data_IF_063177046528
#
_entry.id   IF_063177046528
#
_cell.length_a   1.000
_cell.length_b   1.000
_cell.length_c   1.000
_cell.angle_alpha   90.00
_cell.angle_beta   90.00
_cell.angle_gamma   90.00
#
_symmetry.space_group_name_H-M   'P 1'
#
loop_
_entity.id
_entity.type
_entity.pdbx_description
1 polymer ?
#
# COMPACT_ATOMS: atom_id res chain seq x y z
N UNK A 1 -49.75 -56.06 -44.37
CA UNK A 1 -48.38 -56.14 -43.81
C UNK A 1 -47.24 -55.80 -44.45
N UNK A 2 -46.95 -54.51 -43.74
CA UNK A 2 -45.72 -54.09 -43.92
C UNK A 2 -45.75 -53.47 -42.87
N UNK A 3 -44.47 -53.84 -41.73
CA UNK A 3 -43.97 -53.64 -40.38
C UNK A 3 -42.79 -52.41 -40.78
N UNK A 4 -42.60 -51.09 -40.59
CA UNK A 4 -42.24 -50.12 -40.51
C UNK A 4 -41.35 -50.14 -39.59
N UNK A 5 -39.82 -50.35 -39.25
CA UNK A 5 -39.08 -50.02 -38.52
C UNK A 5 -38.44 -48.15 -38.06
N UNK A 6 -38.85 -48.04 -37.18
CA UNK A 6 -38.27 -46.38 -37.26
C UNK A 6 -36.95 -46.83 -36.12
N UNK A 7 -35.60 -46.20 -36.90
CA UNK A 7 -34.73 -45.93 -36.51
C UNK A 7 -34.50 -44.26 -35.41
N UNK A 8 -34.96 -44.66 -34.28
CA UNK A 8 -34.55 -43.82 -33.58
C UNK A 8 -32.96 -43.02 -33.58
N UNK A 9 -32.40 -41.97 -34.15
CA UNK A 9 -31.14 -41.25 -33.96
C UNK A 9 -30.94 -40.24 -32.59
N UNK A 10 -30.59 -40.88 -31.65
CA UNK A 10 -30.12 -39.98 -30.94
C UNK A 10 -28.90 -39.72 -30.74
N UNK A 11 -28.98 -37.94 -30.85
CA UNK A 11 -27.92 -36.96 -31.61
C UNK A 11 -27.70 -36.22 -29.82
N UNK A 12 -26.16 -37.48 -29.49
CA UNK A 12 -26.01 -36.76 -27.97
C UNK A 12 -25.52 -35.34 -28.32
N UNK A 13 -25.78 -34.30 -27.68
CA UNK A 13 -25.53 -33.11 -27.48
C UNK A 13 -24.97 -33.24 -26.30
N UNK A 14 -23.35 -33.18 -26.57
CA UNK A 14 -22.42 -33.03 -25.49
C UNK A 14 -22.33 -31.98 -25.18
N UNK A 15 -22.69 -31.35 -24.27
CA UNK A 15 -23.04 -29.83 -23.57
C UNK A 15 -21.17 -29.61 -22.95
N UNK A 16 -20.01 -29.36 -23.56
CA UNK A 16 -19.33 -28.80 -22.85
C UNK A 16 -19.29 -27.66 -22.12
N UNK A 17 -19.93 -28.00 -20.80
CA UNK A 17 -19.84 -26.44 -19.91
C UNK A 17 -18.31 -26.56 -19.31
N UNK A 18 -17.61 -25.82 -20.20
CA UNK A 18 -16.24 -25.07 -19.82
C UNK A 18 -16.77 -24.06 -18.69
N UNK A 19 -16.40 -24.90 -17.35
CA UNK A 19 -16.42 -24.33 -16.09
C UNK A 19 -15.15 -23.55 -15.67
N UNK A 20 -15.54 -22.01 -16.19
CA UNK A 20 -14.14 -21.15 -15.54
C UNK A 20 -14.71 -21.32 -13.98
N UNK A 21 -13.38 -22.31 -13.74
CA UNK A 21 -13.39 -21.91 -12.47
C UNK A 21 -13.12 -20.13 -12.09
N UNK A 22 -13.20 -19.54 -11.83
CA UNK A 22 -13.33 -18.12 -10.83
C UNK A 22 -12.45 -18.77 -9.71
N UNK A 23 -11.48 -18.90 -9.54
CA UNK A 23 -10.54 -19.15 -8.17
C UNK A 23 -10.84 -17.93 -7.66
N UNK A 24 -12.01 -18.29 -6.71
CA UNK A 24 -11.79 -17.15 -5.56
C UNK A 24 -10.71 -17.17 -4.67
N UNK A 25 -10.20 -15.92 -4.94
CA UNK A 25 -8.91 -15.98 -4.21
C UNK A 25 -9.17 -16.93 -2.41
N UNK A 26 -8.65 -17.51 -1.95
CA UNK A 26 -8.96 -18.00 -0.56
C UNK A 26 -8.80 -16.49 0.40
N UNK A 27 -9.00 -16.41 1.69
CA UNK A 27 -9.57 -15.50 2.27
C UNK A 27 -7.94 -15.37 2.45
N UNK A 28 -6.75 -15.80 2.47
CA UNK A 28 -5.49 -16.02 3.33
C UNK A 28 -4.86 -14.83 1.94
N UNK A 29 -5.00 -15.63 0.42
CA UNK A 29 -4.65 -14.88 -0.63
C UNK A 29 -4.78 -13.61 -0.66
N UNK A 30 -6.34 -13.24 -0.53
CA UNK A 30 -6.58 -12.05 -0.40
C UNK A 30 -6.11 -11.12 0.56
N UNK A 31 -5.86 -11.60 1.23
CA UNK A 31 -5.47 -10.75 3.18
C UNK A 31 -3.83 -10.69 2.61
N UNK A 32 -2.59 -11.59 2.43
CA UNK A 32 -1.88 -11.27 1.64
C UNK A 32 -1.70 -10.39 0.87
N UNK A 33 -1.98 -9.92 0.27
CA UNK A 33 -2.06 -9.18 -1.78
C UNK A 33 -2.93 -7.92 -0.74
N UNK A 34 -3.89 -7.85 -0.05
CA UNK A 34 -3.91 -6.42 0.21
C UNK A 34 -3.08 -5.83 1.88
N UNK A 35 -2.20 -6.76 2.30
CA UNK A 35 -1.37 -6.46 3.06
C UNK A 35 -0.28 -6.03 2.53
N UNK A 36 0.16 -6.84 1.61
CA UNK A 36 1.28 -5.88 -0.08
C UNK A 36 0.77 -4.78 -0.32
N UNK A 37 -0.05 -4.70 -0.98
CA UNK A 37 -0.53 -3.06 -1.66
C UNK A 37 -0.75 -2.20 -0.39
N UNK A 38 -1.56 -2.55 0.60
CA UNK A 38 -0.91 -1.56 1.89
C UNK A 38 0.76 -0.92 2.18
N UNK A 39 1.33 -2.35 2.16
CA UNK A 39 2.81 -1.88 2.74
C UNK A 39 3.51 -1.18 1.36
N UNK A 40 3.20 -1.28 0.62
CA UNK A 40 3.65 -0.39 -1.12
C UNK A 40 3.19 0.84 -0.88
N UNK A 41 1.77 0.89 -0.46
CA UNK A 41 0.85 2.39 -0.91
C UNK A 41 1.70 3.41 0.13
N UNK A 42 1.95 3.07 1.77
CA UNK A 42 2.34 3.50 2.77
C UNK A 42 4.70 3.25 2.22
N UNK A 43 4.65 3.03 1.90
CA UNK A 43 6.09 2.96 1.54
C UNK A 43 6.37 4.27 0.10
N UNK A 44 5.35 4.17 -0.64
CA UNK A 44 5.23 5.28 -1.93
C UNK A 44 4.99 6.28 -0.82
N UNK A 45 3.68 6.51 0.00
CA UNK A 45 3.74 7.77 0.86
C UNK A 45 5.33 8.33 1.60
N UNK A 46 5.75 7.43 2.26
CA UNK A 46 7.28 8.04 2.92
C UNK A 46 7.86 8.08 2.44
N UNK A 47 7.79 7.69 0.69
CA UNK A 47 9.20 8.81 0.22
C UNK A 47 8.78 10.06 -0.28
N UNK A 48 7.74 10.72 0.17
CA UNK A 48 7.57 12.19 -0.23
C UNK A 48 7.96 12.73 1.08
N UNK A 49 8.36 12.84 2.33
CA UNK A 49 9.03 13.65 3.11
C UNK A 49 8.19 14.66 2.87
N UNK A 50 6.73 14.88 3.32
CA UNK A 50 5.98 15.96 3.80
C UNK A 50 5.42 15.35 5.05
N UNK A 51 4.26 16.20 5.61
CA UNK A 51 3.94 15.51 6.87
C UNK A 51 3.29 14.07 6.79
N UNK A 52 2.84 13.73 5.10
CA UNK A 52 2.05 12.04 5.59
C UNK A 52 3.12 11.83 5.34
N UNK A 53 3.90 11.56 4.57
CA UNK A 53 5.29 10.82 4.42
C UNK A 53 5.91 10.62 5.34
N UNK A 54 6.25 11.85 6.07
CA UNK A 54 7.00 11.79 7.80
C UNK A 54 6.19 10.71 8.52
N UNK A 55 4.83 10.56 8.51
CA UNK A 55 3.95 10.24 9.60
C UNK A 55 4.10 8.23 8.97
N UNK A 56 3.85 8.18 7.67
CA UNK A 56 3.99 6.63 7.42
C UNK A 56 5.55 6.48 7.37
N UNK A 57 6.22 6.82 7.09
CA UNK A 57 7.63 6.75 7.55
C UNK A 57 7.88 6.03 9.01
N UNK A 58 7.35 7.28 9.85
CA UNK A 58 7.64 6.75 11.46
C UNK A 58 6.79 5.35 11.50
N UNK A 59 5.98 5.29 11.03
CA UNK A 59 5.12 3.87 11.37
C UNK A 59 5.67 2.65 10.60
N UNK A 60 6.09 2.80 9.60
CA UNK A 60 6.79 1.60 9.14
C UNK A 60 8.41 1.22 10.29
N UNK A 61 8.77 2.15 10.43
CA UNK A 61 10.17 1.84 11.36
C UNK A 61 9.45 1.50 12.54
N UNK A 62 8.22 1.59 13.29
CA UNK A 62 7.67 1.09 14.15
C UNK A 62 7.26 -0.68 14.12
N UNK A 63 6.92 -0.69 13.13
CA UNK A 63 6.59 -1.86 12.12
C UNK A 63 8.20 -2.83 11.74
N UNK A 64 9.21 -2.60 12.38
CA UNK A 64 10.43 -2.82 11.81
C UNK A 64 11.03 -2.89 10.60
N UNK A 65 10.99 -1.69 9.41
CA UNK A 65 11.58 -1.47 8.29
C UNK A 65 12.83 -0.84 9.31
N UNK A 66 13.76 -0.62 8.48
CA UNK A 66 15.11 -0.14 8.38
C UNK A 66 14.58 0.81 7.14
N UNK A 67 14.94 1.76 6.61
CA UNK A 67 14.20 2.60 5.75
C UNK A 67 15.61 3.36 5.45
N UNK A 68 16.38 3.47 4.22
CA UNK A 68 17.35 4.79 3.88
C UNK A 68 16.74 5.56 3.25
N UNK A 69 17.00 6.64 3.24
CA UNK A 69 16.69 7.64 2.37
C UNK A 69 17.83 8.55 1.21
N UNK A 70 17.42 8.28 0.23
CA UNK A 70 18.79 8.86 -1.05
C UNK A 70 18.00 10.02 -1.73
N UNK A 71 18.78 10.56 -2.15
CA UNK A 71 18.94 11.38 -3.32
C UNK A 71 20.44 11.79 -3.85
N UNK A 72 19.96 11.21 -5.33
CA UNK A 72 21.20 11.32 -6.26
C UNK A 72 20.70 12.57 -7.28
N UNK A 73 21.25 13.32 -7.39
CA UNK A 73 21.53 14.29 -8.67
C UNK A 73 22.52 14.84 -9.73
N UNK A 74 21.69 14.47 -11.04
CA UNK A 74 22.66 14.82 -12.11
C UNK A 74 22.67 16.27 -12.35
N UNK A 75 22.86 16.54 -13.68
CA UNK A 75 22.42 17.84 -14.50
C UNK A 75 21.33 18.17 -14.88
N UNK A 76 20.40 16.60 -14.75
CA UNK A 76 19.19 16.99 -15.78
C UNK A 76 18.11 16.61 -14.54
N UNK A 77 18.43 15.63 -13.80
CA UNK A 77 17.28 15.12 -12.62
C UNK A 77 17.99 15.45 -11.15
N UNK A 78 16.56 14.61 -10.37
CA UNK A 78 16.98 14.45 -8.88
C UNK A 78 16.47 13.44 -8.54
N UNK A 79 16.88 11.77 -8.54
CA UNK A 79 16.31 10.83 -8.15
C UNK A 79 16.20 11.32 -6.63
N UNK A 80 14.71 10.61 -6.07
CA UNK A 80 14.62 10.22 -4.57
C UNK A 80 14.03 8.98 -5.10
N UNK A 81 14.66 8.25 -3.41
CA UNK A 81 13.97 7.17 -3.27
C UNK A 81 14.40 6.93 -2.00
N UNK A 82 13.81 5.51 -1.14
CA UNK A 82 13.93 4.82 -0.60
C UNK A 82 14.23 3.61 -0.60
N UNK A 83 15.39 3.16 -0.09
CA UNK A 83 15.82 1.24 0.01
C UNK A 83 15.40 1.00 1.72
N UNK A 84 14.10 0.38 1.38
CA UNK A 84 13.72 -0.27 2.71
C UNK A 84 14.08 -1.86 3.07
N UNK A 85 14.46 -1.89 4.14
CA UNK A 85 14.45 -3.63 4.12
C UNK A 85 13.81 -3.94 5.85
N UNK A 86 13.42 -5.77 5.83
CA UNK A 86 12.74 -6.22 7.12
C UNK A 86 12.96 -7.67 6.58
N UNK A 87 14.04 -8.48 7.62
CA UNK A 87 14.16 -9.57 7.30
C UNK A 87 14.70 -10.02 5.91
N UNK A 88 14.17 -10.78 5.00
CA UNK A 88 14.39 -10.87 4.05
C UNK A 88 13.35 -9.99 2.92
N UNK A 89 12.90 -9.57 3.23
CA UNK A 89 12.42 -8.47 2.32
C UNK A 89 13.32 -7.29 2.18
N UNK A 90 13.57 -7.03 0.78
CA UNK A 90 13.71 -5.16 0.24
C UNK A 90 12.69 -4.79 -0.53
N UNK A 91 12.60 -3.83 -0.39
CA UNK A 91 11.65 -2.54 -0.88
C UNK A 91 12.09 -1.36 -1.36
N UNK A 92 11.87 -1.63 -2.80
CA UNK A 92 12.71 0.16 -3.54
C UNK A 92 11.23 1.00 -3.61
N UNK A 93 11.59 2.06 -2.86
CA UNK A 93 10.38 2.92 -3.04
C UNK A 93 10.91 4.42 -4.02
N UNK A 94 10.30 4.80 -4.84
CA UNK A 94 11.04 5.56 -5.85
C UNK A 94 9.60 6.73 -5.63
N UNK A 95 10.14 8.28 -5.33
CA UNK A 95 9.16 9.17 -5.03
C UNK A 95 8.82 9.75 -6.28
N UNK A 96 7.50 10.16 -6.75
CA UNK A 96 7.05 11.05 -7.27
C UNK A 96 7.16 12.49 -7.82
N UNK A 97 6.35 12.41 -8.78
CA UNK A 97 6.41 14.88 -8.77
C UNK A 97 6.05 14.94 -7.55
N UNK A 98 5.75 16.41 -7.29
CA UNK A 98 5.01 16.15 -5.65
C UNK A 98 3.69 17.48 -6.89
N UNK A 99 3.58 17.49 -7.81
CA UNK A 99 2.86 18.28 -8.20
C UNK A 99 1.93 17.95 -9.66
N UNK A 100 0.64 18.07 -9.93
CA UNK A 100 0.08 18.10 -10.83
C UNK A 100 0.53 18.80 -11.83
N UNK A 101 1.11 20.21 -11.46
CA UNK A 101 1.73 20.86 -12.84
C UNK A 101 2.94 20.58 -12.69
N UNK A 102 4.03 20.42 -12.28
CA UNK A 102 5.07 19.65 -12.50
C UNK A 102 4.63 18.54 -13.07
N UNK A 103 3.93 17.17 -13.18
CA UNK A 103 4.02 16.54 -13.83
C UNK A 103 3.87 16.42 -15.21
N UNK A 104 2.52 17.66 -15.68
CA UNK A 104 2.58 18.37 -17.23
C UNK A 104 4.03 18.70 -17.40
N UNK A 105 4.55 20.02 -16.60
CA UNK A 105 5.69 20.07 -17.58
C UNK A 105 6.81 19.44 -17.73
N UNK A 106 6.61 18.09 -16.86
CA UNK A 106 7.85 17.03 -16.94
C UNK A 106 7.36 16.09 -17.90
N UNK A 107 6.36 16.21 -18.29
CA UNK A 107 5.94 15.35 -19.65
C UNK A 107 6.72 15.47 -20.64
N UNK A 108 7.35 16.08 -20.62
CA UNK A 108 8.49 16.00 -22.56
C UNK A 108 8.17 14.84 -22.67
N UNK A 109 7.38 14.64 -24.24
CA UNK A 109 7.30 13.56 -24.75
C UNK A 109 7.68 12.90 -25.46
N UNK A 110 9.02 12.93 -25.45
CA UNK A 110 10.42 12.85 -26.33
C UNK A 110 10.36 10.82 -25.40
N UNK A 111 10.68 10.22 -26.44
CA UNK A 111 10.47 8.92 -26.08
C UNK A 111 12.36 8.54 -26.56
N UNK A 112 12.57 7.40 -26.16
CA UNK A 112 14.10 6.90 -26.08
C UNK A 112 13.89 5.67 -26.93
N UNK A 113 15.09 5.10 -27.38
CA UNK A 113 14.79 3.49 -27.75
C UNK A 113 15.32 2.93 -26.07
N UNK A 114 14.70 1.91 -25.37
CA UNK A 114 14.94 1.38 -24.56
C UNK A 114 16.39 0.48 -24.76
N UNK A 115 17.58 0.92 -23.80
CA UNK A 115 18.65 0.34 -24.14
C UNK A 115 19.09 -0.89 -23.06
N UNK A 116 17.85 -1.80 -23.00
CA UNK A 116 18.26 -3.16 -22.05
C UNK A 116 18.90 -4.39 -23.44
N UNK A 117 19.58 -5.49 -22.21
CA UNK A 117 19.95 -6.30 -23.49
C UNK A 117 18.83 -7.04 -24.16
N UNK A 118 17.44 -7.39 -23.21
CA UNK A 118 16.56 -8.21 -23.59
C UNK A 118 16.00 -7.95 -25.22
N UNK A 119 16.89 -7.60 -26.60
CA UNK A 119 16.41 -7.10 -27.50
C UNK A 119 17.09 -6.87 -28.08
N UNK A 120 17.93 -7.65 -29.06
CA UNK A 120 18.36 -7.62 -30.25
C UNK A 120 17.76 -8.52 -31.56
N UNK A 121 17.14 -9.44 -30.79
CA UNK A 121 15.45 -10.04 -31.34
C UNK A 121 14.94 -8.75 -31.98
N UNK A 122 14.83 -7.52 -32.54
CA UNK A 122 13.56 -7.22 -33.02
C UNK A 122 12.45 -7.92 -33.65
N UNK A 123 11.62 -7.97 -33.81
CA UNK A 123 10.57 -8.31 -34.77
C UNK A 123 10.61 -6.80 -35.59
N UNK A 124 9.99 -7.21 -36.60
CA UNK A 124 10.36 -6.31 -37.68
C UNK A 124 9.81 -4.63 -37.34
N UNK A 125 8.97 -4.92 -37.07
CA UNK A 125 8.42 -3.65 -36.50
C UNK A 125 8.42 -2.97 -34.91
N UNK A 126 9.24 -3.29 -33.90
CA UNK A 126 9.28 -3.27 -32.58
C UNK A 126 10.49 -2.67 -31.98
N UNK A 127 10.73 -1.10 -32.02
CA UNK A 127 11.99 -0.75 -31.41
C UNK A 127 11.18 -0.54 -29.88
N UNK A 128 11.43 -1.05 -28.92
CA UNK A 128 10.67 -0.52 -27.48
C UNK A 128 11.50 0.90 -27.25
N UNK A 129 10.48 1.27 -26.90
CA UNK A 129 10.63 2.26 -26.47
C UNK A 129 9.53 3.20 -25.12
N UNK A 130 10.82 3.71 -25.01
CA UNK A 130 10.23 4.18 -22.80
C UNK A 130 10.05 5.85 -23.09
N UNK A 131 9.32 6.45 -21.89
CA UNK A 131 9.56 8.00 -21.53
C UNK A 131 11.36 8.39 -21.43
N UNK A 132 11.41 9.30 -22.02
CA UNK A 132 13.25 9.64 -21.83
C UNK A 132 13.19 10.29 -20.63
N UNK A 133 12.41 10.82 -20.15
CA UNK A 133 12.73 11.57 -18.39
C UNK A 133 12.74 10.14 -17.39
N UNK A 134 11.70 9.42 -17.90
CA UNK A 134 11.61 7.72 -16.89
C UNK A 134 12.76 7.01 -16.98
N UNK A 135 13.39 6.93 -17.90
CA UNK A 135 14.78 6.30 -18.40
C UNK A 135 15.71 6.86 -17.59
N UNK A 136 15.67 8.23 -18.07
CA UNK A 136 17.23 9.15 -17.35
C UNK A 136 16.72 9.14 -16.04
N UNK A 137 15.61 9.25 -15.49
CA UNK A 137 15.67 8.96 -13.72
C UNK A 137 15.80 7.80 -13.04
N UNK A 138 15.44 6.50 -14.06
CA UNK A 138 15.81 5.63 -13.94
C UNK A 138 17.48 5.28 -13.53
N UNK A 139 18.17 5.56 -14.37
CA UNK A 139 19.30 5.64 -14.60
C UNK A 139 19.86 6.16 -14.07
N UNK A 140 20.12 7.74 -13.17
CA UNK A 140 20.35 8.21 -12.57
C UNK A 140 20.21 7.49 -10.78
N UNK A 141 18.42 7.26 -10.39
CA UNK A 141 18.78 5.86 -9.57
C UNK A 141 19.35 4.85 -9.48
N UNK A 142 19.86 3.94 -10.37
CA UNK A 142 20.61 2.68 -10.08
C UNK A 142 21.66 2.78 -10.12
N UNK A 143 22.49 4.14 -10.74
CA UNK A 143 23.91 4.80 -10.25
C UNK A 143 24.15 5.59 -8.86
N UNK A 144 23.52 5.35 -8.61
CA UNK A 144 23.55 6.20 -7.36
C UNK A 144 24.13 5.26 -6.24
N UNK A 145 25.68 5.68 -5.85
CA UNK A 145 26.16 5.23 -4.69
C UNK A 145 25.47 4.80 -3.47
N UNK A 146 25.53 3.29 -2.86
CA UNK A 146 25.01 2.76 -2.07
C UNK A 146 26.21 1.81 -0.95
N UNK A 147 26.64 1.84 -0.01
CA UNK A 147 27.81 1.02 0.43
C UNK A 147 28.85 0.45 -0.22
N UNK A 148 29.04 1.51 -0.81
CA UNK A 148 30.41 0.97 -2.07
C UNK A 148 30.15 0.57 -3.14
N UNK A 149 28.78 0.31 -3.61
CA UNK A 149 28.62 -0.37 -4.52
C UNK A 149 27.40 0.73 -5.31
N UNK A 150 26.15 0.70 -6.51
CA UNK A 150 25.41 1.20 -7.31
C UNK A 150 24.38 0.67 -6.63
N UNK A 151 23.48 1.40 -6.27
CA UNK A 151 21.89 0.98 -6.01
C UNK A 151 21.41 0.04 -6.81
N UNK A 152 21.76 -0.19 -8.27
CA UNK A 152 21.40 -1.13 -9.28
C UNK A 152 22.00 -2.62 -8.73
N UNK A 153 23.35 -2.39 -8.21
CA UNK A 153 24.45 -3.58 -8.18
C UNK A 153 23.77 -4.20 -6.96
N UNK A 154 23.21 -3.65 -5.56
CA UNK A 154 22.59 -3.66 -4.50
C UNK A 154 21.21 -4.30 -4.64
N UNK A 155 20.27 -4.03 -5.58
CA UNK A 155 19.20 -4.46 -5.79
C UNK A 155 19.12 -6.18 -6.73
N UNK A 156 20.33 -5.71 -7.78
CA UNK A 156 20.39 -7.18 -8.66
C UNK A 156 20.97 -8.49 -7.87
N UNK A 157 22.27 -8.21 -6.61
CA UNK A 157 21.97 -8.76 -5.60
C UNK A 157 21.11 -9.32 -4.64
N UNK A 158 20.55 -8.31 -4.38
CA UNK A 158 19.19 -8.79 -3.42
C UNK A 158 18.22 -9.75 -4.33
N UNK A 159 18.15 -9.27 -5.46
CA UNK A 159 16.94 -9.93 -6.51
C UNK A 159 17.70 -11.64 -6.93
N UNK A 160 18.66 -12.02 -7.13
CA UNK A 160 19.38 -13.50 -7.03
C UNK A 160 19.24 -13.94 -5.90
N UNK A 161 19.13 -13.29 -4.96
CA UNK A 161 19.16 -14.18 -3.38
C UNK A 161 17.63 -14.22 -2.94
N UNK A 162 17.78 -15.96 -1.90
CA UNK A 162 16.51 -15.87 -1.70
C UNK A 162 16.01 -15.17 -0.67
N UNK A 163 15.50 -13.98 -1.30
CA UNK A 163 14.85 -12.58 -1.07
C UNK A 163 13.72 -11.96 -1.48
N UNK A 164 12.73 -11.60 -1.01
CA UNK A 164 11.38 -11.10 -1.68
C UNK A 164 11.81 -9.57 -2.55
N UNK A 165 11.79 -9.09 -3.08
CA UNK A 165 12.44 -7.49 -3.58
C UNK A 165 10.78 -7.05 -4.37
N UNK A 166 10.48 -5.92 -3.67
CA UNK A 166 9.09 -5.77 -4.30
C UNK A 166 10.21 -4.07 -4.69
N UNK A 167 9.20 -3.80 -5.93
CA UNK A 167 9.12 -2.23 -6.11
C UNK A 167 8.10 -1.49 -6.09
N UNK A 168 7.98 -0.28 -6.04
CA UNK A 168 6.92 0.61 -5.70
C UNK A 168 6.97 2.19 -5.81
N UNK A 169 5.91 2.82 -6.06
CA UNK A 169 6.29 4.53 -6.29
C UNK A 169 4.85 4.73 -6.83
N UNK A 170 4.50 6.00 -6.35
CA UNK A 170 3.38 6.57 -7.33
C UNK A 170 3.27 7.62 -7.86
N UNK A 171 2.72 7.68 -8.85
CA UNK A 171 2.64 8.85 -10.16
C UNK A 171 4.15 8.61 -10.90
N UNK A 172 4.71 9.32 -11.50
CA UNK A 172 6.16 9.37 -12.05
C UNK A 172 6.80 8.48 -11.28
N UNK A 173 6.99 7.96 -9.59
CA UNK A 173 7.38 7.14 -9.15
C UNK A 173 7.19 5.45 -9.34
N UNK A 174 6.13 5.23 -9.83
CA UNK A 174 5.82 3.99 -10.40
C UNK A 174 6.05 3.89 -11.40
N UNK A 175 5.88 4.92 -12.39
CA UNK A 175 6.66 4.96 -13.86
C UNK A 175 8.47 3.94 -13.94
N UNK A 176 8.80 4.91 -13.03
CA UNK A 176 10.25 4.37 -12.58
C UNK A 176 10.83 3.37 -11.99
N UNK A 177 9.47 3.01 -11.47
CA UNK A 177 9.81 1.69 -10.53
C UNK A 177 9.70 0.63 -11.34
N UNK A 178 8.89 0.51 -12.69
CA UNK A 178 8.64 -0.62 -13.53
C UNK A 178 9.75 -0.50 -14.28
N UNK A 179 10.60 0.97 -14.75
CA UNK A 179 11.52 0.98 -15.70
C UNK A 179 12.85 0.02 -14.67
N UNK A 180 13.20 0.06 -13.50
CA UNK A 180 13.97 -0.12 -12.64
C UNK A 180 13.68 -1.55 -12.77
N UNK A 181 12.39 -2.08 -12.38
CA UNK A 181 12.08 -3.70 -12.79
C UNK A 181 12.55 -4.45 -13.76
N UNK A 182 12.41 -3.62 -15.08
CA UNK A 182 12.92 -4.08 -16.50
C UNK A 182 14.12 -4.36 -16.35
N UNK A 183 14.86 -3.14 -15.75
CA UNK A 183 16.55 -3.20 -15.86
C UNK A 183 16.97 -4.70 -15.03
N UNK A 184 16.25 -4.52 -13.91
CA UNK A 184 16.30 -5.44 -13.25
C UNK A 184 16.41 -7.16 -13.49
N UNK A 185 15.30 -7.26 -14.46
CA UNK A 185 15.02 -8.59 -15.47
C UNK A 185 16.15 -8.71 -16.20
N UNK A 186 16.00 -7.84 -17.07
CA UNK A 186 17.49 -7.79 -18.08
C UNK A 186 19.04 -8.38 -17.56
N UNK A 187 19.02 -8.29 -16.23
CA UNK A 187 20.30 -8.71 -15.56
C UNK A 187 20.09 -10.20 -14.88
N UNK A 188 19.03 -10.56 -15.14
CA UNK A 188 18.51 -11.98 -14.83
C UNK A 188 17.76 -12.24 -13.73
N UNK A 189 17.34 -11.07 -13.16
CA UNK A 189 16.04 -10.91 -11.69
C UNK A 189 14.90 -11.81 -12.34
N UNK A 190 14.45 -13.07 -11.87
CA UNK A 190 13.12 -13.76 -12.16
C UNK A 190 11.88 -13.69 -11.52
N UNK A 191 12.36 -12.72 -10.14
CA UNK A 191 10.75 -12.75 -9.09
C UNK A 191 10.25 -11.45 -8.39
N UNK A 192 10.68 -10.52 -9.59
CA UNK A 192 10.74 -8.89 -9.05
C UNK A 192 8.96 -8.87 -8.89
N UNK A 193 8.40 -7.90 -8.35
CA UNK A 193 7.12 -7.92 -7.64
C UNK A 193 7.27 -6.38 -7.63
N UNK A 194 6.20 -5.65 -9.10
CA UNK A 194 6.25 -4.15 -8.45
C UNK A 194 4.90 -4.12 -8.52
N UNK A 195 4.37 -3.00 -7.50
CA UNK A 195 3.33 -2.39 -7.42
C UNK A 195 3.21 -0.75 -7.55
N UNK A 196 2.23 0.13 -8.27
CA UNK A 196 2.02 1.34 -8.69
C UNK A 196 0.95 1.84 -8.39
N UNK A 197 0.76 3.36 -7.71
CA UNK A 197 -0.23 3.89 -7.44
C UNK A 197 -0.54 5.06 -8.76
N UNK A 198 -1.35 5.05 -9.76
CA UNK A 198 -1.83 6.32 -10.27
C UNK A 198 -0.55 6.43 -11.33
N UNK A 199 0.76 5.30 -12.22
CA UNK A 199 1.44 5.68 -12.56
C UNK A 199 0.77 5.97 -14.29
N UNK A 200 1.53 6.74 -14.80
CA UNK A 200 1.30 6.97 -16.30
C UNK A 200 1.87 5.85 -17.44
N UNK A 201 1.74 5.83 -18.49
CA UNK A 201 2.59 4.81 -19.43
C UNK A 201 4.12 5.09 -19.64
N UNK A 202 4.44 3.89 -19.27
CA UNK A 202 6.09 4.12 -19.36
C UNK A 202 6.54 3.65 -20.88
N UNK A 203 5.78 3.04 -21.52
CA UNK A 203 6.74 3.01 -22.71
C UNK A 203 5.81 2.15 -23.94
N UNK A 204 6.14 2.03 -24.88
CA UNK A 204 5.46 1.62 -26.24
C UNK A 204 4.73 0.16 -26.19
N UNK A 205 4.22 -0.82 -26.73
CA UNK A 205 3.26 -1.95 -26.84
C UNK A 205 4.71 -2.97 -27.04
N UNK A 206 6.11 -2.35 -27.67
CA UNK A 206 6.95 -3.77 -27.77
C UNK A 206 7.73 -3.80 -26.36
N UNK A 207 7.46 -2.58 -25.81
CA UNK A 207 7.90 -2.69 -24.74
C UNK A 207 7.50 -3.33 -23.78
N UNK A 208 6.10 -3.22 -23.52
CA UNK A 208 5.12 -3.90 -22.29
C UNK A 208 4.83 -5.35 -22.62
N UNK A 209 4.79 -5.68 -24.51
CA UNK A 209 5.11 -7.09 -24.16
C UNK A 209 6.27 -7.85 -23.82
N UNK A 210 7.18 -7.06 -23.89
CA UNK A 210 8.79 -7.67 -23.60
C UNK A 210 8.73 -8.12 -22.03
N UNK A 211 8.40 -6.66 -21.13
CA UNK A 211 8.08 -6.68 -19.51
C UNK A 211 6.88 -7.67 -19.00
N UNK A 212 6.23 -7.56 -20.04
CA UNK A 212 4.57 -7.94 -19.05
C UNK A 212 4.86 -9.24 -18.49
N UNK A 213 5.52 -10.44 -18.78
CA UNK A 213 5.77 -11.70 -18.02
C UNK A 213 6.96 -11.91 -17.96
N UNK A 214 7.64 -11.10 -17.70
CA UNK A 214 9.13 -10.91 -16.77
C UNK A 214 9.45 -10.16 -15.48
N UNK A 215 8.16 -9.23 -15.48
CA UNK A 215 7.53 -8.51 -14.30
C UNK A 215 6.60 -8.62 -13.77
N UNK A 216 6.47 -8.97 -12.38
CA UNK A 216 4.96 -8.73 -11.74
C UNK A 216 4.26 -8.16 -11.40
N UNK A 217 3.50 -7.25 -12.07
CA UNK A 217 2.99 -5.82 -12.23
C UNK A 217 1.48 -5.68 -11.81
N UNK A 218 1.88 -4.89 -10.43
CA UNK A 218 0.44 -4.53 -10.04
C UNK A 218 -0.32 -3.09 -9.84
N UNK A 219 -0.84 -3.16 -11.47
CA UNK A 219 -1.08 -1.61 -11.75
C UNK A 219 -2.48 -0.88 -10.71
N UNK A 220 -2.24 -0.01 -9.96
CA UNK A 220 -3.39 0.03 -9.29
C UNK A 220 -3.93 1.75 -9.72
N UNK A 221 -4.95 2.29 -9.93
CA UNK A 221 -5.42 3.17 -10.44
C UNK A 221 -6.91 3.68 -9.64
N UNK A 222 -7.04 5.10 -8.85
CA UNK A 222 -7.79 5.77 -8.39
C UNK A 222 -8.93 5.96 -9.37
N UNK A 223 -10.41 5.43 -9.20
CA UNK A 223 -10.96 6.01 -10.06
C UNK A 223 -11.40 7.26 -10.26
N UNK A 224 -11.15 8.02 -11.53
CA UNK A 224 -11.13 9.69 -11.63
C UNK A 224 -9.79 10.08 -11.70
N UNK A 225 -8.40 9.15 -11.24
CA UNK A 225 -7.21 9.71 -11.69
C UNK A 225 -6.84 10.12 -13.14
N UNK A 226 -6.49 11.04 -13.27
CA UNK A 226 -6.23 11.93 -14.92
C UNK A 226 -5.08 11.09 -15.07
N UNK A 227 -3.77 11.26 -14.20
CA UNK A 227 -2.12 11.08 -14.94
C UNK A 227 -2.54 9.75 -15.56
N UNK A 228 -3.48 8.61 -15.07
CA UNK A 228 -3.35 7.23 -15.49
C UNK A 228 -3.14 7.36 -17.08
N UNK A 229 -3.55 8.23 -17.58
CA UNK A 229 -4.30 8.74 -19.57
C UNK A 229 -3.07 9.73 -19.54
N UNK A 230 -2.77 10.60 -19.20
CA UNK A 230 -2.17 12.01 -19.31
C UNK A 230 -1.09 11.47 -20.29
N UNK A 231 -0.05 10.95 -20.31
CA UNK A 231 1.00 10.68 -20.70
C UNK A 231 0.26 10.03 -22.67
N UNK A 232 -0.45 9.66 -23.11
CA UNK A 232 -1.50 8.90 -23.97
C UNK A 232 -2.50 9.75 -24.08
N UNK A 233 -2.90 10.72 -23.55
CA UNK A 233 -3.68 11.69 -24.12
C UNK A 233 -2.86 12.98 -25.07
N UNK A 234 -1.67 12.81 -25.23
CA UNK A 234 -0.71 13.92 -26.16
C UNK A 234 -0.26 12.74 -26.56
N UNK A 235 0.32 12.05 -26.78
CA UNK A 235 1.10 10.86 -27.44
C UNK A 235 0.46 9.77 -27.91
N UNK A 236 0.55 9.17 -29.39
CA UNK A 236 0.27 7.90 -29.33
C UNK A 236 1.11 6.93 -29.24
N UNK A 237 2.05 7.08 -29.22
CA UNK A 237 3.85 6.30 -28.97
C UNK A 237 3.44 5.32 -27.39
N UNK A 238 2.90 6.12 -26.61
CA UNK A 238 2.93 5.15 -25.10
C UNK A 238 1.48 4.62 -24.92
N UNK A 239 1.65 3.02 -24.48
CA UNK A 239 0.49 2.23 -24.29
C UNK A 239 0.61 1.49 -22.56
N UNK A 240 0.01 1.43 -21.50
CA UNK A 240 -0.28 1.33 -21.10
C UNK A 240 -0.38 -0.26 -20.58
N UNK A 241 0.14 -0.82 -19.84
CA UNK A 241 0.35 -2.40 -19.33
C UNK A 241 -1.50 -2.69 -19.45
N UNK A 242 -1.78 -3.63 -20.26
CA UNK A 242 -3.31 -4.26 -20.27
C UNK A 242 -4.13 -4.20 -18.52
N UNK A 243 -3.37 -5.02 -17.48
CA UNK A 243 -4.11 -5.13 -16.33
C UNK A 243 -3.96 -3.46 -15.58
N UNK A 244 -5.33 -3.76 -14.58
CA UNK A 244 -4.87 -2.78 -13.64
C UNK A 244 -6.39 -3.25 -12.96
N UNK A 245 -5.72 -2.70 -11.34
CA UNK A 245 -6.78 -2.62 -10.56
C UNK A 245 -7.64 -1.49 -10.63
N UNK A 246 -8.73 -1.18 -10.65
CA UNK A 246 -9.00 0.57 -10.47
C UNK A 246 -9.95 0.18 -8.47
N UNK A 247 -9.34 0.83 -7.91
CA UNK A 247 -9.93 1.61 -6.17
C UNK A 247 -10.75 2.66 -6.10
N UNK A 248 -11.78 2.77 -5.56
CA UNK A 248 -12.26 3.98 -5.36
C UNK A 248 -12.26 4.33 -4.30
N UNK A 249 -11.91 5.83 -4.29
CA UNK A 249 -12.01 6.46 -2.64
C UNK A 249 -12.81 6.78 -1.71
N UNK A 250 -12.64 6.44 -0.41
CA UNK A 250 -14.36 7.03 0.40
C UNK A 250 -14.11 7.96 0.13
N UNK A 251 -15.94 8.29 0.76
CA UNK A 251 -16.50 9.66 0.56
C UNK A 251 -15.57 10.65 1.07
N UNK A 252 -15.07 10.43 2.39
CA UNK A 252 -13.83 11.72 2.88
C UNK A 252 -12.78 12.17 2.97
N UNK A 253 -12.65 11.08 1.70
CA UNK A 253 -10.99 11.08 0.63
C UNK A 253 -11.30 11.67 -0.86
N UNK A 254 -11.73 11.84 -1.16
CA UNK A 254 -12.25 12.38 -2.39
C UNK A 254 -11.37 13.55 -2.99
N UNK A 255 -10.92 14.11 -2.20
CA UNK A 255 -9.93 15.94 -2.65
C UNK A 255 -9.74 15.57 -4.17
N UNK A 256 -8.33 14.57 -4.03
CA UNK A 256 -7.73 14.04 -5.21
C UNK A 256 -7.75 12.72 -5.84
N UNK A 257 -8.47 12.28 -6.88
CA UNK A 257 -8.03 10.71 -7.20
C UNK A 257 -6.43 10.44 -7.75
N UNK A 258 -5.08 11.56 -7.71
CA UNK A 258 -4.21 11.60 -7.98
C UNK A 258 -3.62 11.91 -6.54
N UNK A 259 -3.94 11.83 -5.49
CA UNK A 259 -3.47 12.23 -3.96
C UNK A 259 -2.96 10.81 -3.17
N UNK A 260 -1.82 10.45 -3.00
CA UNK A 260 -1.02 9.01 -2.63
C UNK A 260 -1.54 9.35 -1.29
N UNK A 261 -2.21 9.81 -0.73
CA UNK A 261 -2.71 9.46 0.62
C UNK A 261 -4.27 8.93 0.58
N UNK A 262 -4.39 9.35 -0.55
CA UNK A 262 -6.22 8.40 -0.87
C UNK A 262 -5.67 7.33 -1.57
N UNK A 263 -4.83 7.02 -2.10
CA UNK A 263 -4.23 5.55 -2.08
C UNK A 263 -4.02 4.67 -1.08
N UNK A 264 -3.48 5.32 0.03
CA UNK A 264 -2.83 4.87 1.34
C UNK A 264 -4.39 4.65 2.18
N UNK A 265 -4.98 5.52 2.07
CA UNK A 265 -6.20 4.64 3.22
C UNK A 265 -6.84 3.92 1.99
N UNK A 266 -7.14 4.05 0.97
CA UNK A 266 -7.89 3.23 0.30
C UNK A 266 -7.23 1.48 0.54
N UNK A 267 -6.26 1.35 0.32
CA UNK A 267 -5.29 0.35 0.84
C UNK A 267 -5.59 -0.58 2.39
N UNK A 268 -5.05 0.63 3.26
CA UNK A 268 -5.71 0.71 4.48
C UNK A 268 -7.33 0.01 5.17
N UNK A 269 -7.81 -0.05 3.91
CA UNK A 269 -9.20 -0.28 4.28
C UNK A 269 -9.50 -1.85 3.49
N UNK A 270 -8.60 -1.52 2.75
CA UNK A 270 -8.79 -3.13 2.23
C UNK A 270 -8.15 -3.89 2.63
N UNK A 271 -6.86 -3.56 3.40
CA UNK A 271 -6.22 -4.74 4.51
C UNK A 271 -6.68 -4.89 5.38
N UNK A 272 -8.07 -3.87 6.08
CA UNK A 272 -8.43 -4.27 7.44
C UNK A 272 -9.64 -5.29 7.09
N UNK A 273 -10.28 -4.87 5.88
CA UNK A 273 -11.33 -5.54 5.58
C UNK A 273 -10.91 -7.25 5.22
N UNK A 274 -9.49 -7.54 4.43
CA UNK A 274 -9.14 -8.48 3.82
C UNK A 274 -8.82 -9.41 5.24
N UNK A 275 -8.00 -8.80 6.42
CA UNK A 275 -7.89 -9.33 7.71
C UNK A 275 -8.60 -9.66 8.73
N UNK A 276 -9.79 -8.97 8.07
CA UNK A 276 -11.17 -9.18 9.24
C UNK A 276 -11.66 -10.58 8.43
N UNK A 277 -11.87 -10.76 7.18
CA UNK A 277 -12.43 -11.99 6.49
C UNK A 277 -11.53 -13.14 6.80
N UNK A 278 -10.36 -13.17 6.99
CA UNK A 278 -9.29 -13.85 7.15
C UNK A 278 -9.15 -14.65 8.66
N UNK A 279 -9.49 -13.60 9.27
CA UNK A 279 -9.41 -13.85 10.77
C UNK A 279 -11.12 -14.75 10.89
N UNK A 280 -12.01 -14.35 10.41
CA UNK A 280 -13.61 -14.85 10.68
C UNK A 280 -13.10 -16.42 10.40
N UNK A 281 -12.27 -16.89 9.40
CA UNK A 281 -12.41 -17.87 8.18
C UNK A 281 -11.26 -18.78 9.53
N UNK A 282 -10.35 -17.96 10.16
CA UNK A 282 -9.47 -18.70 10.37
C UNK A 282 -10.22 -19.02 12.55
N UNK A 283 -11.47 -18.31 13.00
CA UNK A 283 -11.82 -18.51 13.88
C UNK A 283 -10.63 -17.98 15.26
N UNK A 284 -9.57 -16.73 14.88
CA UNK A 284 -8.83 -16.37 15.58
C UNK A 284 -8.02 -15.48 15.26
N UNK A 285 -7.74 -14.08 15.80
CA UNK A 285 -6.68 -13.17 15.32
C UNK A 285 -5.05 -13.72 14.69
N UNK A 286 -4.99 -12.81 13.70
CA UNK A 286 -3.98 -13.33 12.91
C UNK A 286 -3.22 -12.49 13.54
N UNK A 287 -2.02 -12.48 13.80
CA UNK A 287 -0.32 -12.09 14.55
C UNK A 287 -0.11 -10.63 14.14
N UNK A 288 0.50 -9.77 14.33
CA UNK A 288 0.89 -8.35 13.82
C UNK A 288 2.14 -8.97 13.40
N UNK A 289 3.01 -8.87 11.97
CA UNK A 289 4.11 -8.89 11.57
C UNK A 289 5.35 -7.92 12.34
N UNK A 290 5.44 -7.82 13.48
CA UNK A 290 6.21 -7.27 13.92
C UNK A 290 6.51 -6.36 15.32
N UNK A 291 5.91 -6.64 15.91
CA UNK A 291 6.00 -6.15 17.36
C UNK A 291 6.16 -7.81 18.76
N UNK A 292 7.26 -7.26 19.21
CA UNK A 292 7.14 -8.45 20.36
C UNK A 292 6.58 -7.33 21.33
N UNK A 293 5.26 -8.00 21.63
CA UNK A 293 4.79 -7.06 23.09
C UNK A 293 5.58 -6.56 24.03
N UNK A 294 6.17 -5.79 24.74
CA UNK A 294 6.75 -5.44 25.86
C UNK A 294 5.98 -5.63 26.94
N UNK A 295 6.08 -5.26 28.35
CA UNK A 295 5.86 -5.63 29.81
C UNK A 295 4.34 -6.80 29.93
N UNK A 296 3.83 -6.32 31.06
CA UNK A 296 3.09 -7.28 31.31
C UNK A 296 1.79 -6.85 30.51
N UNK A 297 0.66 -7.72 30.73
CA UNK A 297 -0.88 -7.78 29.91
C UNK A 297 -1.33 -6.56 30.46
N UNK A 298 -2.15 -5.98 29.63
CA UNK A 298 -2.73 -4.92 29.72
C UNK A 298 -4.06 -4.93 29.09
N UNK A 299 -5.23 -4.52 29.62
CA UNK A 299 -6.11 -4.76 29.39
C UNK A 299 -6.87 -3.58 28.87
N UNK A 300 -7.54 -4.03 28.02
CA UNK A 300 -8.19 -2.79 26.79
C UNK A 300 -9.48 -3.00 26.25
N UNK A 301 -10.35 -1.65 26.77
CA UNK A 301 -11.73 -1.64 26.34
C UNK A 301 -11.59 -1.24 24.50
N UNK A 302 -13.08 -1.39 23.98
CA UNK A 302 -13.53 -0.73 22.76
C UNK A 302 -12.68 0.67 22.95
N UNK A 303 -12.34 1.09 21.99
CA UNK A 303 -11.89 2.38 21.42
C UNK A 303 -13.66 3.22 21.81
N UNK A 304 -13.53 4.40 22.26
CA UNK A 304 -14.20 5.03 22.58
C UNK A 304 -14.81 6.24 21.39
N UNK A 305 -15.86 5.89 20.62
CA UNK A 305 -15.34 7.39 19.50
C UNK A 305 -16.65 8.17 19.49
N UNK A 306 -16.48 9.30 19.27
CA UNK A 306 -17.31 10.92 18.91
C UNK A 306 -16.66 11.24 17.40
N UNK A 307 -17.34 10.73 16.54
CA UNK A 307 -17.28 11.52 15.24
C UNK A 307 -18.16 12.59 14.90
N UNK A 308 -17.76 13.76 13.76
CA UNK A 308 -18.54 14.22 13.04
C UNK A 308 -19.08 12.62 12.23
N UNK A 309 -20.36 13.29 11.68
CA UNK A 309 -21.68 12.66 11.04
C UNK A 309 -20.97 12.04 9.58
N UNK A 310 -19.74 12.18 8.89
CA UNK A 310 -19.05 12.27 7.72
C UNK A 310 -18.45 11.01 7.71
N UNK A 311 -18.27 10.96 8.97
CA UNK A 311 -16.90 9.94 9.50
C UNK A 311 -17.68 8.70 10.03
N UNK A 312 -18.55 8.79 10.12
CA UNK A 312 -19.36 7.37 11.02
C UNK A 312 -19.20 5.92 9.79
N UNK A 313 -19.59 6.24 8.89
CA UNK A 313 -18.60 5.17 8.32
C UNK A 313 -17.23 4.05 8.21
N UNK A 314 -16.45 4.98 8.65
CA UNK A 314 -15.49 5.03 9.29
C UNK A 314 -15.06 4.50 10.27
N UNK A 315 -15.93 4.12 11.77
CA UNK A 315 -15.48 3.39 12.66
C UNK A 315 -15.38 2.27 12.81
N UNK A 316 -15.44 1.02 11.78
CA UNK A 316 -14.42 -0.10 11.63
C UNK A 316 -13.41 0.21 11.65
N UNK A 317 -13.04 1.08 10.72
CA UNK A 317 -11.81 1.08 10.15
C UNK A 317 -10.79 2.08 11.25
N UNK A 318 -11.19 2.72 11.96
CA UNK A 318 -10.65 3.78 12.75
C UNK A 318 -10.38 2.95 14.09
N UNK A 319 -11.58 1.62 14.68
CA UNK A 319 -11.26 0.92 15.70
C UNK A 319 -10.10 0.18 15.44
N UNK A 320 -10.23 -0.39 14.35
CA UNK A 320 -8.91 -1.44 13.54
C UNK A 320 -7.31 -0.99 13.57
N UNK A 321 -7.74 0.07 13.35
CA UNK A 321 -6.41 0.90 13.17
C UNK A 321 -5.54 1.74 14.64
N UNK A 322 -6.71 1.70 15.49
CA UNK A 322 -6.28 1.96 16.54
C UNK A 322 -5.44 0.81 17.84
N UNK A 323 -5.91 -0.74 17.70
CA UNK A 323 -6.43 -1.93 18.27
C UNK A 323 -4.97 -2.36 17.43
N UNK A 324 -4.20 -2.50 15.90
CA UNK A 324 -2.77 -2.50 15.37
C UNK A 324 -2.15 -1.44 16.06
N UNK A 325 -2.17 -0.67 16.39
CA UNK A 325 -1.17 -0.31 16.93
C UNK A 325 -0.99 -0.07 17.87
N UNK A 326 -1.83 -0.70 19.13
CA UNK A 326 -1.22 -1.29 20.95
C UNK A 326 -0.85 -2.74 20.24
N UNK A 327 -0.94 -3.29 19.51
CA UNK A 327 -0.15 -4.96 18.92
C UNK A 327 1.20 -4.84 18.88
N UNK A 328 1.88 -3.61 18.30
CA UNK A 328 3.45 -3.08 18.18
C UNK A 328 3.66 -2.39 19.58
N UNK A 329 2.94 -2.10 20.55
CA UNK A 329 3.36 -1.71 21.47
C UNK A 329 3.31 -1.89 22.59
N UNK A 330 2.52 -3.12 23.02
CA UNK A 330 1.89 -3.09 24.40
C UNK A 330 1.56 -5.13 24.02
N UNK A 331 1.20 -6.02 24.91
CA UNK A 331 0.91 -7.40 24.89
C UNK A 331 -0.97 -6.90 25.59
N UNK A 332 -1.72 -6.61 24.40
CA UNK A 332 -3.36 -6.09 24.93
C UNK A 332 -3.72 -7.47 25.06
N UNK A 333 -5.05 -7.44 25.93
CA UNK A 333 -6.04 -8.42 26.22
C UNK A 333 -7.58 -7.83 26.01
N UNK A 334 -7.71 -7.59 24.52
CA UNK A 334 -9.18 -6.59 24.28
C UNK A 334 -10.96 -7.31 24.96
N UNK A 335 -11.01 -6.23 25.14
CA UNK A 335 -12.26 -6.18 25.77
C UNK A 335 -13.30 -6.91 24.79
N UNK A 336 -14.24 -7.21 24.94
CA UNK A 336 -15.20 -7.92 24.07
C UNK A 336 -16.18 -7.05 23.29
N UNK A 337 -16.48 -5.85 24.47
CA UNK A 337 -17.73 -5.11 24.77
C UNK A 337 -17.18 -3.66 25.62
N UNK A 338 -17.78 -2.92 25.19
CA UNK A 338 -17.88 -1.83 26.35
C UNK A 338 -18.15 -1.63 27.66
N UNK A 339 -17.49 -1.27 28.68
CA UNK A 339 -17.46 -1.54 29.79
C UNK A 339 -17.09 -0.31 30.89
N UNK A 340 -17.82 -0.09 31.90
CA UNK A 340 -17.43 0.78 32.97
C UNK A 340 -16.35 0.96 33.71
N UNK A 341 -15.41 1.56 33.85
CA UNK A 341 -14.16 1.74 34.74
C UNK A 341 -14.24 0.25 35.77
N UNK A 342 -14.95 0.53 36.48
CA UNK A 342 -14.89 -0.43 37.73
C UNK A 342 -15.38 -1.96 37.05
N UNK A 343 -15.78 -2.16 35.80
CA UNK A 343 -15.73 -3.85 35.41
C UNK A 343 -14.86 -4.11 34.56
N UNK A 344 -13.57 -3.04 33.72
CA UNK A 344 -12.58 -3.23 33.07
C UNK A 344 -11.82 -3.10 34.12
N UNK A 345 -11.25 -2.74 35.56
CA UNK A 345 -10.47 -2.93 36.01
C UNK A 345 -10.41 -4.37 37.13
N UNK A 346 -11.87 -4.90 37.14
CA UNK A 346 -12.09 -6.22 37.85
C UNK A 346 -11.59 -7.24 36.72
N UNK A 347 -12.28 -6.92 35.17
CA UNK A 347 -11.76 -8.18 34.62
C UNK A 347 -10.27 -7.83 33.74
N UNK A 348 -9.77 -7.10 34.03
CA UNK A 348 -7.97 -6.77 34.21
C UNK A 348 -7.20 -7.81 35.50
N UNK A 349 -8.13 -7.73 36.24
CA UNK A 349 -7.46 -8.35 37.78
C UNK A 349 -7.53 -10.04 37.19
N UNK A 350 -8.94 -10.05 36.84
CA UNK A 350 -9.66 -11.79 36.93
C UNK A 350 -8.36 -12.24 35.87
N UNK A 351 -7.82 -11.17 34.39
CA UNK A 351 -7.10 -11.95 33.31
C UNK A 351 -5.54 -11.41 33.97
N UNK A 352 -5.13 -11.85 35.19
CA UNK A 352 -3.78 -11.07 35.36
C UNK A 352 -3.19 -9.80 34.76
N UNK A 353 -4.25 -9.21 33.95
CA UNK A 353 -3.43 -7.83 33.53
C UNK A 353 -3.03 -6.82 34.58
N UNK A 354 -1.76 -6.27 34.24
CA UNK A 354 -1.36 -5.45 35.35
C UNK A 354 -1.73 -3.47 35.49
N UNK A 355 -2.35 -3.39 34.15
CA UNK A 355 -3.24 -2.17 34.16
C UNK A 355 -4.46 -2.45 32.84
N UNK A 356 -4.99 -0.88 33.44
CA UNK A 356 -6.20 -0.67 32.05
C UNK A 356 -6.03 0.83 31.19
N UNK A 357 -6.28 0.16 30.04
CA UNK A 357 -5.92 1.43 29.08
C UNK A 357 -7.69 1.92 28.31
N UNK A 358 -7.96 2.87 29.05
CA UNK A 358 -8.92 3.70 28.40
C UNK A 358 -9.19 4.26 27.13
N UNK A 359 -9.33 4.42 25.65
CA UNK A 359 -8.82 5.20 24.69
C UNK A 359 -9.86 5.78 24.36
N UNK A 360 -10.12 7.18 23.47
CA UNK A 360 -10.58 8.25 23.09
C UNK A 360 -10.42 8.72 21.96
N UNK A 361 -11.20 8.63 20.89
CA UNK A 361 -10.87 9.42 19.86
C UNK A 361 -11.87 10.29 19.45
N UNK A 362 -11.88 11.43 19.10
CA UNK A 362 -12.83 12.61 18.89
C UNK A 362 -12.26 13.26 17.65
N UNK A 363 -13.12 13.07 16.53
CA UNK A 363 -13.40 13.74 15.43
C UNK A 363 -14.55 15.14 14.95
N UNK A 364 -14.14 15.92 14.77
CA UNK A 364 -14.93 17.11 14.46
C UNK A 364 -14.21 17.65 13.35
N UNK A 365 -15.46 18.18 12.02
CA UNK A 365 -15.25 19.30 10.67
C UNK A 365 -14.33 20.35 11.06
N UNK A 366 -13.55 20.87 10.46
CA UNK A 366 -13.36 22.32 10.50
C UNK A 366 -14.66 23.14 9.50
N UNK A 367 -14.54 24.22 10.52
CA UNK A 367 -16.00 25.23 9.91
C UNK A 367 -15.21 25.79 8.40
N UNK A 368 -15.95 25.62 7.97
CA UNK A 368 -15.83 25.76 6.28
C UNK A 368 -15.17 25.12 5.52
N UNK A 369 -14.81 23.53 5.84
CA UNK A 369 -13.85 22.19 5.15
C UNK A 369 -14.84 21.41 5.15
N UNK A 370 -14.96 21.06 3.88
CA UNK A 370 -15.31 19.77 3.66
C UNK A 370 -14.90 18.41 4.32
N UNK A 371 -13.37 18.43 3.79
CA UNK A 371 -12.95 17.02 4.23
C UNK A 371 -11.53 17.49 4.97
N UNK A 372 -11.25 18.48 6.19
CA UNK A 372 -10.55 19.06 6.85
C UNK A 372 -11.09 19.11 8.57
N UNK A 373 -11.02 17.95 9.36
CA UNK A 373 -11.51 17.51 10.80
C UNK A 373 -10.04 17.63 11.63
N UNK A 374 -10.99 18.12 13.03
CA UNK A 374 -9.86 18.46 13.94
C UNK A 374 -9.95 17.37 14.73
N UNK A 375 -8.89 16.35 15.47
CA UNK A 375 -8.89 15.02 15.47
C UNK A 375 -8.16 14.94 16.91
N UNK A 376 -8.67 14.23 18.10
CA UNK A 376 -8.39 14.31 19.01
C UNK A 376 -8.09 12.75 19.66
N UNK A 377 -6.79 11.87 19.97
CA UNK A 377 -6.84 10.64 20.91
C UNK A 377 -6.13 10.86 22.00
N UNK A 378 -7.02 10.15 23.02
CA UNK A 378 -6.73 9.96 24.35
C UNK A 378 -6.18 8.52 25.07
N UNK A 379 -5.45 8.82 25.80
CA UNK A 379 -5.34 7.59 26.08
C UNK A 379 -4.96 8.15 28.37
N UNK A 380 -5.39 6.89 28.83
CA UNK A 380 -6.03 7.05 30.34
C UNK A 380 -5.33 5.79 30.58
N UNK A 381 -4.57 5.90 31.74
CA UNK A 381 -3.98 4.29 32.31
C UNK A 381 -4.48 4.37 33.64
N UNK A 382 -4.98 3.37 33.78
CA UNK A 382 -5.28 2.68 35.31
C UNK A 382 -4.41 1.78 36.16
N UNK A 383 -3.84 1.74 37.43
CA UNK A 383 -3.61 0.62 37.66
C UNK A 383 -4.28 -0.26 38.40
N UNK A 384 -4.16 -1.97 37.80
CA UNK A 384 -5.59 -2.40 37.95
C UNK A 384 -5.72 -2.92 39.30
N UNK A 385 -4.88 -2.78 39.70
CA UNK A 385 -5.29 -2.94 41.56
C UNK A 385 -5.87 -2.11 42.05
N UNK A 386 -4.77 -0.80 42.34
CA UNK A 386 -5.65 0.66 42.87
C UNK A 386 -6.91 0.64 42.54
N UNK A 387 -7.01 0.96 40.78
CA UNK A 387 -7.92 2.10 40.36
C UNK A 387 -7.46 3.32 39.78
N UNK A 388 -6.21 3.76 40.26
CA UNK A 388 -5.48 5.12 40.57
C UNK A 388 -5.05 5.28 39.01
N UNK A 389 -5.02 6.52 38.44
CA UNK A 389 -4.53 7.06 37.42
C UNK A 389 -2.84 6.78 36.91
N UNK A 390 -2.50 6.24 36.42
CA UNK A 390 -0.73 6.31 36.26
C UNK A 390 -0.46 7.42 35.33
N UNK A 391 -0.97 7.46 34.45
CA UNK A 391 -0.60 8.13 33.20
C UNK A 391 -2.22 8.51 31.97
N UNK A 392 -1.82 10.37 31.66
CA UNK A 392 -2.77 10.47 30.96
C UNK A 392 -2.11 11.38 29.90
N UNK A 393 -2.35 11.12 28.52
CA UNK A 393 -2.22 11.56 27.34
C UNK A 393 -3.08 11.81 26.50
N UNK A 394 -3.12 13.08 25.82
CA UNK A 394 -4.02 13.91 24.84
C UNK A 394 -3.40 14.17 23.76
N UNK A 395 -2.91 13.77 22.73
CA UNK A 395 -2.85 14.49 21.38
C UNK A 395 -3.60 14.83 20.23
N UNK A 396 -4.14 16.21 19.80
CA UNK A 396 -4.66 16.68 19.24
C UNK A 396 -4.12 17.32 18.24
N UNK A 397 -4.52 17.55 16.77
CA UNK A 397 -4.14 17.38 15.46
C UNK A 397 -5.22 17.84 14.17
N UNK A 398 -5.20 18.21 13.40
CA UNK A 398 -6.23 18.64 12.36
C UNK A 398 -5.44 16.89 11.00
N UNK A 399 -6.59 17.01 10.10
CA UNK A 399 -6.40 16.01 8.94
C UNK A 399 -4.96 16.66 8.11
N UNK A 400 -4.87 17.90 7.53
CA UNK A 400 -4.36 18.10 6.65
C UNK A 400 -4.24 17.93 5.46
N UNK A 401 -3.14 17.20 4.79
CA UNK A 401 -3.32 16.13 3.61
C UNK A 401 -3.42 14.64 4.20
N UNK A 402 -3.75 14.21 5.41
CA UNK A 402 -3.51 13.03 5.74
C UNK A 402 -5.36 13.11 5.72
N UNK A 403 -5.92 11.08 6.31
CA UNK A 403 -7.01 11.03 5.98
C UNK A 403 -7.16 10.71 7.52
N UNK A 404 -8.34 10.60 7.87
CA UNK A 404 -8.64 10.34 9.63
C UNK A 404 -7.60 9.38 10.24
N UNK A 405 -8.07 8.04 9.14
CA UNK A 405 -7.24 7.15 9.68
C UNK A 405 -5.99 6.68 9.92
N UNK A 406 -4.90 7.58 8.84
CA UNK A 406 -3.79 7.62 8.85
C UNK A 406 -3.36 9.36 10.15
N UNK A 407 -3.85 9.72 10.55
CA UNK A 407 -3.92 10.47 11.85
C UNK A 407 -4.05 10.01 12.63
N UNK A 408 -5.35 9.44 13.00
CA UNK A 408 -5.25 7.87 14.09
C UNK A 408 -4.10 7.27 14.33
N UNK A 409 -3.06 6.60 13.23
CA UNK A 409 -2.37 5.72 13.42
C UNK A 409 -1.06 6.27 13.68
N UNK A 410 -1.27 7.64 13.57
CA UNK A 410 0.55 8.69 14.00
C UNK A 410 0.12 9.48 15.44
N UNK A 411 -1.31 9.82 15.98
CA UNK A 411 -1.76 10.02 17.11
C UNK A 411 -1.37 8.73 17.76
N UNK A 412 -2.11 7.71 17.44
CA UNK A 412 -1.85 6.57 18.95
C UNK A 412 -0.33 5.93 18.99
N UNK A 413 0.45 5.85 17.31
CA UNK A 413 1.55 5.83 17.65
C UNK A 413 2.66 6.68 18.19
N UNK A 414 2.47 7.78 18.71
CA UNK A 414 3.42 9.09 19.20
C UNK A 414 3.87 8.32 20.51
N UNK A 415 5.14 8.66 20.67
CA UNK A 415 5.39 8.14 22.29
C UNK A 415 5.57 9.34 23.30
#
# INVERSE_FOLDING_TARGET
MFTSCYKAVFTCFFCVTTAFSVFADSPRAAYEQARQEALCAWMAMASYGDRPGLAARQELVRRGWHIDSQVQKDDKSEAKFHLARKGNDTLLAVTGTASLADIKSDLNLHSVAYGGTAGKTARKDGVRRVHAGFDHYTTTLLAAPYGGQTVGQVLAADAHAPKRMTLTGHSLGGAVAVLAAARLADQGASQLQVVTFGAPAVGNDAFNEAYGRRIRLDRIVMEGDPVEKAVQAVSRTYEQFSDKTVWQAAPTTRRFAHDIAGYADAALRRYYDAKTAYETYLGHAVPDDGGRPFGSPVWVPPLSLTLDEALQADTPYLERAADDQLGYRLHPVFARREQSLGEALRQARQHGCSEVLLRQFQARRLKGKEYDFALTYDEIWYDARTGLVRTAVSRTTDTGKMTPIEVLLALAGAD
#
